data_IF_287335731035
#
_entry.id   IF_287335731035
#
_cell.length_a   1.000
_cell.length_b   1.000
_cell.length_c   1.000
_cell.angle_alpha   90.00
_cell.angle_beta   90.00
_cell.angle_gamma   90.00
#
_symmetry.space_group_name_H-M   'P 1'
#
loop_
_entity.id
_entity.type
_entity.pdbx_description
1 polymer ?
#
# COMPACT_ATOMS: atom_id res chain seq x y z
N UNK A 1 4.12 11.30 57.77
CA UNK A 1 4.46 11.39 56.71
C UNK A 1 4.05 10.32 55.90
N UNK A 2 2.95 10.32 55.04
CA UNK A 2 2.46 8.95 54.36
C UNK A 2 2.69 8.78 52.82
N UNK A 3 3.70 7.91 52.83
CA UNK A 3 3.71 8.12 51.22
C UNK A 3 2.50 6.93 50.29
N UNK A 4 1.67 7.69 49.98
CA UNK A 4 0.80 7.03 48.89
C UNK A 4 1.32 6.40 47.92
N UNK A 5 1.67 5.26 47.76
CA UNK A 5 2.33 4.64 46.29
C UNK A 5 0.63 4.68 45.68
N UNK A 6 0.49 5.28 44.66
CA UNK A 6 -0.56 4.91 43.14
C UNK A 6 0.16 4.19 42.95
N UNK A 7 -0.93 2.34 43.33
CA UNK A 7 -0.60 0.88 41.99
C UNK A 7 -1.41 1.71 40.98
N UNK A 8 -0.61 1.93 39.73
CA UNK A 8 -0.96 1.76 38.40
C UNK A 8 -1.81 0.49 37.97
N UNK A 9 -3.66 0.57 37.88
CA UNK A 9 -4.19 -0.34 37.59
C UNK A 9 -3.85 -1.39 36.47
N UNK A 10 -3.11 -2.63 36.86
CA UNK A 10 -2.85 -3.54 35.45
C UNK A 10 -4.01 -3.54 34.60
N UNK A 11 -3.58 -3.17 33.28
CA UNK A 11 -4.62 -3.18 32.05
C UNK A 11 -4.54 -4.71 32.15
N UNK A 12 -5.42 -5.74 32.27
CA UNK A 12 -5.45 -7.28 31.99
C UNK A 12 -6.02 -7.21 30.39
N UNK A 13 -4.57 -7.68 29.78
CA UNK A 13 -4.49 -8.46 28.25
C UNK A 13 -4.88 -9.77 28.55
N UNK A 14 -6.03 -10.02 28.12
CA UNK A 14 -6.78 -11.23 28.05
C UNK A 14 -5.84 -11.80 26.95
N UNK A 15 -5.21 -13.09 27.43
CA UNK A 15 -4.47 -13.92 26.27
C UNK A 15 -5.56 -15.61 26.62
N UNK A 16 -5.04 -16.04 25.60
CA UNK A 16 -5.88 -17.49 25.83
C UNK A 16 -4.83 -18.27 25.93
N UNK A 17 -3.96 -18.39 25.97
CA UNK A 17 -2.36 -19.11 27.12
C UNK A 17 -2.67 -18.76 28.48
N UNK A 18 -2.01 -19.76 29.69
CA UNK A 18 -2.10 -19.46 30.92
C UNK A 18 -0.88 -18.96 31.13
N UNK A 19 -0.25 -17.93 32.07
CA UNK A 19 0.34 -17.26 32.13
C UNK A 19 0.98 -17.26 33.40
N UNK A 20 2.19 -16.59 33.83
CA UNK A 20 3.01 -16.63 35.05
C UNK A 20 2.52 -15.45 35.66
N UNK A 21 2.93 -14.90 37.06
CA UNK A 21 2.64 -13.26 37.36
C UNK A 21 2.85 -12.39 36.63
N UNK A 22 4.19 -12.88 36.02
CA UNK A 22 4.44 -11.65 35.06
C UNK A 22 4.03 -11.81 33.59
N UNK A 23 3.00 -12.28 33.47
CA UNK A 23 2.53 -12.34 32.13
C UNK A 23 3.20 -13.55 31.04
N UNK A 24 4.44 -14.11 31.73
CA UNK A 24 4.94 -15.09 30.88
C UNK A 24 4.25 -16.62 30.38
N UNK A 25 4.30 -16.99 29.32
CA UNK A 25 3.44 -17.94 29.08
C UNK A 25 4.07 -19.63 29.89
N UNK A 26 3.28 -19.74 30.56
CA UNK A 26 4.22 -21.31 31.12
C UNK A 26 4.11 -22.33 30.30
N UNK A 27 4.09 -22.52 28.99
CA UNK A 27 4.08 -23.74 28.13
C UNK A 27 5.16 -22.70 27.10
N UNK A 28 6.23 -23.54 26.37
CA UNK A 28 7.14 -22.99 25.34
C UNK A 28 6.30 -22.58 24.21
N UNK A 29 5.65 -21.29 23.95
CA UNK A 29 5.12 -20.56 22.79
C UNK A 29 6.03 -20.60 21.66
N UNK A 30 5.42 -20.76 20.49
CA UNK A 30 6.68 -19.75 19.27
C UNK A 30 6.26 -19.29 19.14
N UNK A 31 7.98 -18.59 18.52
CA UNK A 31 8.37 -17.19 18.15
C UNK A 31 7.54 -17.10 16.58
N UNK A 32 7.20 -15.49 16.58
CA UNK A 32 6.64 -14.78 15.32
C UNK A 32 7.29 -15.60 14.02
N UNK A 33 8.91 -15.21 14.27
CA UNK A 33 9.88 -15.81 13.66
C UNK A 33 10.02 -17.82 13.29
N UNK A 34 9.73 -18.22 14.28
CA UNK A 34 9.50 -19.63 14.28
C UNK A 34 7.31 -19.82 13.32
N UNK A 35 7.31 -19.07 12.99
CA UNK A 35 5.59 -19.24 12.71
C UNK A 35 5.92 -18.96 11.51
N UNK A 36 6.32 -17.54 10.50
CA UNK A 36 6.79 -17.02 9.31
C UNK A 36 8.04 -17.81 8.81
N UNK A 37 7.84 -18.94 8.02
CA UNK A 37 8.84 -19.68 7.65
C UNK A 37 8.76 -18.83 5.98
N UNK A 38 10.36 -18.80 5.50
CA UNK A 38 10.35 -17.87 4.37
C UNK A 38 10.65 -19.50 3.23
N UNK A 39 9.26 -19.60 2.82
CA UNK A 39 9.36 -21.05 1.70
C UNK A 39 9.44 -20.78 -0.14
N UNK A 40 8.97 -19.37 -0.45
CA UNK A 40 9.04 -18.82 -1.54
C UNK A 40 9.87 -18.75 -2.73
N UNK A 41 9.23 -19.16 -4.01
CA UNK A 41 10.66 -19.13 -5.05
C UNK A 41 10.90 -17.30 -5.12
N UNK A 42 12.54 -17.15 -5.20
CA UNK A 42 12.33 -16.07 -5.94
C UNK A 42 11.97 -15.47 -7.32
N UNK A 43 11.53 -14.41 -7.31
CA UNK A 43 11.41 -13.43 -8.50
C UNK A 43 12.11 -13.72 -9.59
N UNK A 44 11.85 -14.11 -10.82
CA UNK A 44 12.36 -14.36 -12.25
C UNK A 44 12.71 -13.03 -12.48
N UNK A 45 13.97 -12.67 -13.38
CA UNK A 45 14.46 -11.41 -14.03
C UNK A 45 13.21 -11.06 -15.21
N UNK A 46 12.72 -11.89 -15.68
CA UNK A 46 11.60 -11.82 -16.67
C UNK A 46 10.28 -10.97 -15.80
N UNK A 47 10.13 -11.35 -15.12
CA UNK A 47 8.77 -10.91 -14.31
C UNK A 47 8.97 -9.43 -13.65
N UNK A 48 10.74 -9.61 -13.44
CA UNK A 48 10.99 -8.20 -12.69
C UNK A 48 10.90 -7.33 -13.38
N UNK A 49 11.34 -7.50 -14.73
CA UNK A 49 11.90 -5.94 -15.61
C UNK A 49 10.09 -6.17 -15.86
N UNK A 50 9.15 -6.90 -16.07
CA UNK A 50 7.99 -6.65 -16.90
C UNK A 50 7.38 -6.06 -15.43
N UNK A 51 7.21 -6.10 -14.43
CA UNK A 51 6.79 -5.06 -13.29
C UNK A 51 7.57 -4.04 -13.29
N UNK A 52 8.60 -3.29 -13.46
CA UNK A 52 9.37 -1.85 -13.76
C UNK A 52 8.18 -1.46 -14.98
N UNK A 53 8.21 -2.06 -16.04
CA UNK A 53 7.52 -1.76 -17.38
C UNK A 53 6.15 -1.10 -17.11
N UNK A 54 5.52 -2.52 -15.76
CA UNK A 54 3.75 -2.07 -15.67
C UNK A 54 3.83 -0.12 -14.50
N UNK A 55 5.04 -0.76 -13.79
CA UNK A 55 5.28 0.53 -12.90
C UNK A 55 5.57 2.13 -13.66
N UNK A 56 6.07 1.85 -15.30
CA UNK A 56 6.31 3.00 -15.90
C UNK A 56 7.80 3.39 -15.25
N UNK A 57 8.72 2.69 -14.28
CA UNK A 57 9.48 2.85 -14.00
C UNK A 57 11.27 2.62 -14.44
N UNK A 58 12.13 3.37 -14.78
CA UNK A 58 13.42 3.52 -15.02
C UNK A 58 14.58 3.07 -14.54
N UNK A 59 15.48 2.31 -13.79
CA UNK A 59 16.38 2.16 -13.29
C UNK A 59 17.58 2.08 -13.92
N UNK A 60 18.47 3.33 -13.45
CA UNK A 60 19.60 3.73 -14.43
C UNK A 60 20.96 2.83 -13.57
N UNK A 61 20.61 2.62 -11.94
CA UNK A 61 22.06 1.75 -11.81
C UNK A 61 21.80 0.05 -11.36
N UNK A 62 22.60 -0.58 -12.03
CA UNK A 62 22.76 -2.00 -11.73
C UNK A 62 22.73 -1.99 -10.26
N UNK A 63 23.06 -1.48 -9.24
CA UNK A 63 23.58 -1.60 -8.16
C UNK A 63 21.74 -1.76 -7.06
N UNK A 64 21.25 -0.39 -7.40
CA UNK A 64 19.81 -0.14 -7.11
C UNK A 64 19.17 -1.22 -8.03
N UNK A 65 19.45 -1.79 -9.29
CA UNK A 65 17.82 -2.92 -9.85
C UNK A 65 18.44 -4.36 -8.85
N UNK A 66 19.28 -4.46 -8.68
CA UNK A 66 19.79 -5.79 -7.60
C UNK A 66 18.96 -5.64 -6.37
N UNK A 67 19.08 -4.57 -5.78
CA UNK A 67 18.63 -3.94 -4.19
C UNK A 67 17.56 -4.63 -4.46
N UNK A 68 16.73 -3.97 -5.50
CA UNK A 68 15.08 -3.76 -5.42
C UNK A 68 14.39 -5.02 -5.54
N UNK A 69 15.11 -5.64 -6.55
CA UNK A 69 14.50 -7.25 -6.73
C UNK A 69 15.03 -7.97 -5.31
N UNK A 70 16.43 -7.99 -4.78
CA UNK A 70 15.97 -8.53 -2.99
C UNK A 70 14.76 -8.06 -2.28
N UNK A 71 14.93 -6.96 -1.98
CA UNK A 71 13.76 -6.21 -1.54
C UNK A 71 11.60 -6.74 -2.20
N UNK A 72 12.13 -6.68 -2.84
CA UNK A 72 10.70 -7.42 -4.03
C UNK A 72 10.61 -9.10 -3.15
N UNK A 73 11.77 -9.66 -3.59
CA UNK A 73 11.72 -11.06 -3.47
C UNK A 73 10.85 -11.24 -1.77
N UNK A 74 12.02 -10.28 -0.74
CA UNK A 74 11.72 -10.23 0.42
C UNK A 74 10.32 -10.29 1.13
N UNK A 75 9.69 -9.52 0.10
CA UNK A 75 7.95 -8.98 0.30
C UNK A 75 6.88 -9.91 -0.18
N UNK A 76 7.44 -10.38 -1.40
CA UNK A 76 6.74 -11.36 -1.94
C UNK A 76 6.91 -12.78 -0.96
N UNK A 77 7.96 -13.28 -0.46
CA UNK A 77 7.86 -14.59 0.40
C UNK A 77 7.23 -14.30 2.02
N UNK A 78 7.34 -12.88 2.57
CA UNK A 78 6.52 -12.75 3.02
C UNK A 78 4.65 -12.81 3.26
N UNK A 79 4.10 -12.34 1.71
CA UNK A 79 3.37 -12.45 1.36
C UNK A 79 2.40 -13.72 1.08
N UNK A 80 3.18 -14.44 0.48
CA UNK A 80 2.90 -15.62 0.83
C UNK A 80 2.39 -16.83 1.88
N UNK A 81 2.84 -16.38 3.06
CA UNK A 81 2.57 -17.14 4.31
C UNK A 81 0.86 -16.64 4.68
N UNK A 82 0.46 -15.51 4.03
CA UNK A 82 -1.26 -14.80 4.08
C UNK A 82 -1.49 -16.06 2.87
N UNK A 83 -1.05 -16.55 1.96
CA UNK A 83 -1.77 -17.34 0.80
C UNK A 83 -2.34 -18.47 1.49
N UNK A 84 -1.59 -19.22 2.34
CA UNK A 84 -1.88 -20.29 3.01
C UNK A 84 -3.14 -19.90 4.07
N UNK A 85 -3.72 -18.71 4.39
CA UNK A 85 -5.27 -18.94 5.34
C UNK A 85 -6.18 -19.14 4.50
N UNK A 86 -7.05 -20.27 4.62
CA UNK A 86 -8.38 -20.58 4.05
C UNK A 86 -8.75 -19.49 3.54
N UNK A 87 -9.13 -18.87 2.45
CA UNK A 87 -9.96 -17.50 1.89
C UNK A 87 -11.47 -18.16 1.33
N UNK A 88 -11.89 -19.22 1.14
CA UNK A 88 -12.30 -20.32 0.83
C UNK A 88 -13.65 -19.95 1.43
N UNK A 89 -13.68 -19.34 2.73
CA UNK A 89 -15.08 -19.25 3.90
C UNK A 89 -15.69 -17.65 3.61
N UNK A 90 -14.82 -16.51 3.03
CA UNK A 90 -14.92 -15.14 3.33
C UNK A 90 -15.14 -14.69 1.94
N UNK A 91 -16.01 -13.75 2.05
CA UNK A 91 -15.64 -12.97 0.63
C UNK A 91 -14.86 -11.30 0.97
N UNK A 92 -14.22 -10.92 -0.54
CA UNK A 92 -13.03 -9.93 0.50
C UNK A 92 -13.65 -9.08 0.38
N UNK A 93 -13.04 -8.08 1.40
CA UNK A 93 -13.79 -6.91 1.80
C UNK A 93 -13.32 -5.63 0.75
N UNK A 94 -14.21 -5.00 -0.03
CA UNK A 94 -13.66 -3.91 -1.40
C UNK A 94 -13.78 -3.23 -0.18
N UNK A 95 -14.87 -2.45 0.45
CA UNK A 95 -14.65 -1.25 1.15
C UNK A 95 -14.88 -1.73 2.54
N UNK A 96 -14.28 -0.48 3.80
CA UNK A 96 -14.24 -0.21 4.97
C UNK A 96 -15.97 -0.39 5.66
N UNK A 97 -16.56 0.41 4.59
CA UNK A 97 -17.89 0.68 4.83
C UNK A 97 -18.76 -0.27 4.32
N UNK A 98 -19.92 -0.49 4.66
CA UNK A 98 -21.24 -1.50 4.02
C UNK A 98 -21.29 -0.75 2.31
N UNK A 99 -22.00 -1.56 1.65
CA UNK A 99 -22.22 -1.14 0.47
C UNK A 99 -23.65 -0.31 1.16
N UNK A 100 -23.73 0.62 0.05
CA UNK A 100 -24.39 2.11 0.15
C UNK A 100 -24.76 2.87 1.27
N UNK A 101 -23.44 2.39 2.22
CA UNK A 101 -23.23 3.52 3.38
C UNK A 101 -22.20 4.77 3.15
N UNK A 102 -22.79 5.84 2.83
CA UNK A 102 -21.90 7.23 1.95
C UNK A 102 -21.60 7.24 0.58
N UNK A 103 -22.47 6.44 -0.05
CA UNK A 103 -22.83 7.04 -1.54
C UNK A 103 -23.68 8.00 -1.82
N UNK A 104 -23.03 9.05 -1.72
CA UNK A 104 -23.49 10.32 -2.43
C UNK A 104 -23.28 10.41 -3.63
N UNK A 105 -24.75 10.44 -4.06
CA UNK A 105 -25.15 10.34 -5.38
C UNK A 105 -24.83 11.93 -6.05
N UNK A 106 -24.17 11.75 -6.93
CA UNK A 106 -23.53 13.56 -7.78
C UNK A 106 -24.88 13.58 -8.48
N UNK A 107 -25.83 14.85 -8.31
CA UNK A 107 -26.63 15.33 -8.47
C UNK A 107 -25.75 15.80 -10.41
N UNK A 108 -26.84 15.43 -11.25
CA UNK A 108 -26.40 15.60 -12.81
C UNK A 108 -26.42 17.27 -13.20
N UNK A 109 -26.77 18.40 -11.84
CA UNK A 109 -27.03 19.89 -12.27
C UNK A 109 -25.85 20.18 -13.22
N UNK A 110 -26.36 21.17 -14.35
CA UNK A 110 -24.85 22.09 -15.02
C UNK A 110 -24.74 22.66 -13.93
N UNK A 111 -23.51 22.82 -13.79
CA UNK A 111 -22.67 23.70 -12.88
C UNK A 111 -22.26 24.93 -13.55
N UNK A 112 -22.83 26.02 -13.04
CA UNK A 112 -22.55 27.36 -14.05
C UNK A 112 -20.81 28.00 -13.92
N UNK A 113 -20.98 27.69 -14.84
CA UNK A 113 -18.95 27.69 -15.35
C UNK A 113 -18.72 29.35 -14.94
N UNK A 114 -19.33 30.27 -14.06
CA UNK A 114 -19.11 31.90 -13.60
C UNK A 114 -17.69 31.86 -12.84
N UNK A 115 -17.82 31.01 -11.79
CA UNK A 115 -16.46 30.99 -11.31
C UNK A 115 -15.26 29.80 -10.73
N UNK A 116 -15.40 28.75 -11.67
CA UNK A 116 -15.29 27.51 -11.80
C UNK A 116 -14.05 27.53 -12.63
N UNK A 117 -12.43 26.97 -11.81
CA UNK A 117 -10.72 27.02 -12.93
C UNK A 117 -11.28 26.41 -14.56
N UNK A 118 -11.01 27.41 -15.37
CA UNK A 118 -11.50 26.93 -16.76
C UNK A 118 -10.81 26.00 -16.72
N UNK A 119 -10.91 24.45 -17.51
CA UNK A 119 -9.54 23.56 -17.66
C UNK A 119 -8.21 24.13 -18.43
N UNK A 120 -8.29 25.02 -18.96
CA UNK A 120 -7.26 25.90 -19.57
C UNK A 120 -6.04 26.56 -17.77
N UNK A 121 -6.69 26.76 -16.92
CA UNK A 121 -6.25 27.07 -15.93
C UNK A 121 -5.18 26.29 -15.71
N UNK A 122 -5.55 24.38 -15.79
CA UNK A 122 -4.65 23.67 -15.40
C UNK A 122 -3.21 23.79 -16.37
N UNK A 123 -3.51 24.41 -17.12
CA UNK A 123 -1.64 24.30 -18.02
C UNK A 123 -1.17 25.39 -17.57
N UNK A 124 -1.56 26.64 -16.10
CA UNK A 124 -0.84 27.23 -15.64
C UNK A 124 0.38 26.21 -14.50
N UNK A 125 0.22 25.22 -14.15
CA UNK A 125 0.93 24.57 -13.73
C UNK A 125 1.74 23.02 -14.56
N UNK A 126 1.42 23.37 -15.66
CA UNK A 126 2.37 22.31 -16.82
C UNK A 126 3.42 22.40 -16.79
N UNK A 127 4.38 21.36 -16.60
CA UNK A 127 5.73 22.20 -16.82
C UNK A 127 6.02 22.30 -18.16
N UNK A 128 5.92 21.76 -19.35
CA UNK A 128 5.75 21.94 -20.72
C UNK A 128 4.11 22.13 -21.24
N UNK A 129 4.58 22.92 -22.32
CA UNK A 129 3.07 23.36 -23.14
C UNK A 129 3.21 23.50 -24.64
N UNK A 130 2.59 23.57 -25.40
CA UNK A 130 2.72 24.25 -27.14
C UNK A 130 0.78 24.75 -27.00
N UNK A 131 1.37 25.96 -27.29
CA UNK A 131 0.08 27.00 -27.41
C UNK A 131 -1.23 26.22 -25.95
N UNK A 132 -2.36 25.66 -26.38
CA UNK A 132 -3.21 25.30 -25.02
C UNK A 132 -3.16 24.08 -25.15
N UNK A 133 -1.71 23.41 -25.14
CA UNK A 133 -2.01 21.69 -25.00
C UNK A 133 -1.00 21.66 -24.52
N UNK A 134 -0.84 20.11 -23.80
CA UNK A 134 -0.08 19.69 -22.55
C UNK A 134 1.33 19.06 -23.61
N UNK A 135 2.60 19.08 -23.79
CA UNK A 135 3.60 18.22 -24.41
C UNK A 135 3.93 17.19 -24.15
N UNK A 136 3.76 15.75 -24.68
CA UNK A 136 4.81 14.99 -24.06
C UNK A 136 5.61 14.32 -25.39
N UNK A 137 6.96 14.05 -24.82
CA UNK A 137 8.02 13.83 -26.08
C UNK A 137 7.93 12.39 -26.36
N UNK A 138 7.72 12.85 -27.61
CA UNK A 138 7.58 11.72 -28.79
C UNK A 138 5.98 11.48 -29.83
N UNK A 139 5.11 12.62 -29.09
CA UNK A 139 4.28 12.76 -29.74
C UNK A 139 3.38 13.77 -30.09
N UNK A 140 4.94 14.77 -31.37
CA UNK A 140 4.85 15.98 -31.80
C UNK A 140 3.88 16.04 -32.89
N UNK A 141 2.69 16.48 -33.23
CA UNK A 141 2.24 16.95 -34.74
C UNK A 141 3.30 17.63 -35.43
N UNK A 142 4.02 17.27 -36.09
CA UNK A 142 4.51 18.21 -37.10
C UNK A 142 3.81 19.55 -37.61
N UNK A 143 4.14 20.33 -37.09
CA UNK A 143 3.57 22.00 -36.89
C UNK A 143 4.84 22.72 -37.77
N UNK A 144 5.21 22.44 -38.76
CA UNK A 144 5.51 23.76 -39.78
C UNK A 144 4.69 24.43 -40.05
N UNK A 145 4.94 25.58 -39.75
CA UNK A 145 4.25 26.51 -40.35
C UNK A 145 5.38 28.13 -39.76
#
# INVERSE_FOLDING_TARGET
>A
MLRLTSRLPRRLYTTKVAVDEHCLPLKPTWSIHSLLQNKAEPISDKQFKHLLNLAQLSIRDKQHESKLKAEIDQLTQFTDNIKQWDASVDKPLTHIWKEDAGQILRDDDEIESSAELRGRDLLKLAQKKSGNFYVVKGSMPSSED
#
